data_IF_773604411604
#
_entry.id   IF_773604411604
#
_cell.length_a   1.000
_cell.length_b   1.000
_cell.length_c   1.000
_cell.angle_alpha   90.00
_cell.angle_beta   90.00
_cell.angle_gamma   90.00
#
_symmetry.space_group_name_H-M   'P 1'
#
loop_
_entity.id
_entity.type
_entity.pdbx_description
1 polymer ?
#
# COMPACT_ATOMS: atom_id res chain seq x y z
N UNK A 1 -15.04 -9.82 8.92
CA UNK A 1 -14.38 -10.77 8.41
C UNK A 1 -12.72 -10.56 8.50
N UNK A 2 -12.04 -11.62 8.14
CA UNK A 2 -10.52 -11.55 8.13
C UNK A 2 -10.17 -11.24 6.92
N UNK A 3 -9.04 -10.14 7.41
CA UNK A 3 -8.09 -9.92 5.43
C UNK A 3 -6.77 -10.32 5.64
N UNK A 4 -6.05 -10.39 5.25
CA UNK A 4 -4.18 -10.39 5.17
C UNK A 4 -3.69 -9.61 3.87
N UNK A 5 -3.00 -9.15 4.27
CA UNK A 5 -2.98 -7.78 3.35
C UNK A 5 -1.07 -8.01 4.08
N UNK A 6 -0.35 -8.41 2.64
CA UNK A 6 0.89 -8.66 2.92
C UNK A 6 1.84 -8.56 1.86
N UNK A 7 3.19 -8.16 1.66
CA UNK A 7 3.96 -8.05 0.47
C UNK A 7 3.94 -7.37 -0.54
N UNK A 8 2.34 -6.38 -0.29
CA UNK A 8 2.52 -5.45 -1.80
C UNK A 8 3.06 -4.48 -1.80
N UNK A 9 3.50 -3.95 -2.82
CA UNK A 9 4.24 -2.69 -3.45
C UNK A 9 3.22 -1.73 -4.11
N UNK A 10 3.09 -0.68 -3.31
CA UNK A 10 2.26 0.60 -3.44
C UNK A 10 2.79 1.82 -3.96
N UNK A 11 2.94 2.26 -5.26
CA UNK A 11 3.43 3.71 -5.85
C UNK A 11 3.04 4.49 -6.02
N UNK A 12 3.24 5.67 -5.85
CA UNK A 12 2.52 6.86 -6.55
C UNK A 12 1.20 7.33 -6.32
N UNK A 13 0.17 6.66 -5.15
CA UNK A 13 -0.78 7.39 -4.73
C UNK A 13 -1.09 8.49 -4.95
N UNK A 14 -2.76 9.00 -5.13
CA UNK A 14 -3.10 10.26 -5.00
C UNK A 14 -3.19 10.77 -3.32
N UNK A 15 -3.85 10.27 -3.17
CA UNK A 15 -4.54 10.98 -1.53
C UNK A 15 -4.82 9.51 -1.08
N UNK A 16 -5.92 8.86 -0.58
CA UNK A 16 -6.08 7.65 0.22
C UNK A 16 -5.04 6.29 -0.50
N UNK A 17 -3.92 6.08 0.85
CA UNK A 17 -3.24 4.91 0.25
C UNK A 17 -4.13 3.33 0.50
N UNK A 18 -4.34 2.96 1.96
CA UNK A 18 -4.87 2.31 2.01
C UNK A 18 -5.87 2.56 3.06
N UNK A 19 -7.13 2.59 3.34
CA UNK A 19 -8.03 2.71 3.98
C UNK A 19 -9.01 2.02 4.15
N UNK A 20 -9.42 1.91 5.65
CA UNK A 20 -10.86 0.91 5.69
C UNK A 20 -10.41 -0.18 7.05
N UNK A 21 -11.12 -1.12 6.80
CA UNK A 21 -11.25 -2.16 7.57
C UNK A 21 -11.96 -3.21 7.69
N UNK A 22 -11.66 -4.24 8.59
CA UNK A 22 -11.93 -5.65 8.62
C UNK A 22 -12.10 -5.83 9.65
N UNK A 23 -12.57 -6.81 10.98
CA UNK A 23 -12.63 -7.32 12.07
C UNK A 23 -11.60 -7.63 12.33
N UNK A 24 -11.15 -8.46 11.64
CA UNK A 24 -9.06 -8.30 12.04
C UNK A 24 -8.56 -8.76 10.64
N UNK A 25 -7.09 -7.86 11.05
CA UNK A 25 -6.11 -7.76 9.69
C UNK A 25 -4.93 -7.93 10.24
N UNK A 26 -4.46 -8.99 9.29
CA UNK A 26 -3.31 -8.96 9.55
C UNK A 26 -2.57 -7.64 8.55
N UNK A 27 -1.36 -6.71 8.34
CA UNK A 27 -1.11 -6.00 7.41
C UNK A 27 0.92 -5.80 7.51
N UNK A 28 0.95 -6.62 7.12
CA UNK A 28 2.29 -6.91 7.39
C UNK A 28 3.56 -6.96 6.04
N UNK A 29 4.52 -6.29 6.07
CA UNK A 29 5.91 -6.85 4.58
C UNK A 29 5.26 -5.98 3.64
N UNK A 30 4.63 -4.77 3.93
CA UNK A 30 3.97 -4.13 2.44
C UNK A 30 4.98 -2.85 2.53
N UNK A 31 5.30 -2.51 0.49
CA UNK A 31 6.00 -1.29 0.95
C UNK A 31 5.85 -0.82 -0.53
N UNK A 32 5.48 0.60 0.80
CA UNK A 32 4.56 2.03 -0.07
C UNK A 32 5.99 2.95 -0.71
N UNK A 33 5.74 3.24 -1.69
CA UNK A 33 6.68 4.44 -2.11
C UNK A 33 6.24 5.81 -2.58
N UNK A 34 6.18 6.57 -1.80
CA UNK A 34 5.77 8.29 -2.49
C UNK A 34 6.54 8.43 -4.07
N UNK A 35 5.40 9.25 -4.81
CA UNK A 35 5.94 9.51 -6.03
C UNK A 35 5.57 10.95 -6.25
N UNK A 36 5.43 11.47 -7.13
CA UNK A 36 4.78 13.11 -7.49
C UNK A 36 3.48 13.53 -7.26
N UNK A 37 2.90 12.22 -7.61
CA UNK A 37 1.43 12.45 -7.48
C UNK A 37 1.14 12.23 -6.13
N UNK A 38 1.97 11.72 -5.42
CA UNK A 38 1.21 11.38 -3.96
C UNK A 38 1.21 12.84 -3.09
N UNK A 39 0.01 12.94 -2.34
CA UNK A 39 -0.25 14.27 -1.87
C UNK A 39 -0.56 13.85 -0.25
N UNK A 40 -0.78 12.90 0.32
CA UNK A 40 -1.03 12.47 1.76
C UNK A 40 0.20 11.93 1.49
N UNK A 41 0.90 12.09 2.45
CA UNK A 41 2.29 11.76 3.21
C UNK A 41 2.13 10.98 4.69
N UNK A 42 2.87 10.52 5.34
CA UNK A 42 3.13 9.77 6.55
C UNK A 42 2.22 8.69 7.15
N UNK A 43 1.38 8.05 6.04
CA UNK A 43 1.31 6.41 6.60
C UNK A 43 1.11 5.72 5.64
N UNK A 44 0.85 4.57 5.90
CA UNK A 44 0.46 3.47 4.88
C UNK A 44 -0.78 2.77 4.93
N UNK A 45 -1.01 2.67 6.14
CA UNK A 45 -2.52 2.14 6.53
C UNK A 45 -3.08 3.36 7.74
N UNK A 46 -4.70 3.87 7.23
CA UNK A 46 -5.33 4.36 7.66
C UNK A 46 -6.67 3.31 8.29
N UNK A 47 -6.57 3.27 9.45
CA UNK A 47 -7.97 2.58 9.98
C UNK A 47 -9.23 3.43 10.49
N UNK A 48 -9.91 2.78 9.62
CA UNK A 48 -11.34 2.91 9.15
C UNK A 48 -12.58 2.88 10.20
N UNK A 49 -12.37 3.65 11.90
CA UNK A 49 -13.62 3.01 12.46
C UNK A 49 -15.25 3.56 12.64
N UNK A 50 -15.29 4.37 11.33
CA UNK A 50 -16.47 5.21 11.14
C UNK A 50 -17.99 4.34 11.11
N UNK A 51 -19.11 3.95 11.71
CA UNK A 51 -19.99 3.08 11.62
C UNK A 51 -19.56 2.03 12.24
N UNK A 52 -18.49 1.29 12.67
CA UNK A 52 -18.17 0.49 12.83
C UNK A 52 -18.67 0.20 14.42
N UNK A 53 -19.32 -1.26 14.81
CA UNK A 53 -19.22 -1.85 16.39
C UNK A 53 -18.44 -1.51 17.11
N UNK A 54 -18.83 -0.85 18.50
CA UNK A 54 -17.16 -0.59 19.28
C UNK A 54 -16.37 -1.89 19.44
N UNK A 55 -15.06 -1.95 19.25
CA UNK A 55 -14.00 -2.70 19.59
C UNK A 55 -13.71 -3.87 18.83
N UNK A 56 -14.67 -3.77 17.63
CA UNK A 56 -15.04 -4.66 16.49
C UNK A 56 -14.07 -5.26 15.54
N UNK A 57 -12.65 -3.78 15.37
CA UNK A 57 -11.56 -4.31 14.48
C UNK A 57 -10.27 -4.06 15.16
N UNK A 58 -9.85 -4.64 14.71
CA UNK A 58 -8.32 -4.68 15.15
C UNK A 58 -7.18 -4.96 14.40
N UNK A 59 -6.19 -4.63 14.11
CA UNK A 59 -5.19 -4.32 13.15
C UNK A 59 -3.70 -5.36 13.93
N UNK A 60 -3.08 -6.36 13.18
CA UNK A 60 -1.59 -6.87 13.16
C UNK A 60 -0.64 -6.16 12.64
N UNK A 61 0.11 -5.17 12.84
CA UNK A 61 0.71 -4.08 12.18
C UNK A 61 2.06 -4.40 11.84
N UNK A 62 3.07 -4.95 10.77
CA UNK A 62 4.24 -4.71 10.89
C UNK A 62 5.08 -5.48 9.77
N UNK A 63 6.61 -4.68 9.98
CA UNK A 63 6.98 -4.36 9.27
C UNK A 63 6.86 -3.88 7.86
N UNK A 64 5.89 -2.75 7.85
CA UNK A 64 5.84 -2.01 6.96
C UNK A 64 6.97 -0.45 6.42
N UNK A 65 7.29 -0.36 4.98
CA UNK A 65 8.10 0.55 5.29
C UNK A 65 7.41 1.62 4.35
N UNK A 66 7.33 2.52 4.36
CA UNK A 66 6.94 3.62 3.86
C UNK A 66 8.49 4.51 2.99
N UNK A 67 8.60 4.82 1.89
CA UNK A 67 9.83 5.66 1.28
C UNK A 67 9.38 6.73 0.32
N UNK A 68 9.67 8.25 1.16
CA UNK A 68 9.35 9.37 0.80
C UNK A 68 10.03 9.60 -0.90
N UNK A 69 9.23 10.71 -1.25
CA UNK A 69 9.92 11.07 -2.51
C UNK A 69 11.54 11.59 -2.13
N UNK A 70 12.49 11.11 -3.68
CA UNK A 70 13.92 11.18 -2.86
C UNK A 70 14.87 9.60 -2.53
N UNK A 71 14.06 8.57 -2.03
CA UNK A 71 14.92 7.26 -1.17
C UNK A 71 15.06 7.88 -0.13
N UNK A 72 14.11 9.21 0.76
CA UNK A 72 14.64 8.49 2.45
C UNK A 72 13.29 7.62 2.95
N UNK A 73 13.76 7.04 3.53
CA UNK A 73 12.42 5.76 4.55
C UNK A 73 11.56 7.30 5.44
N UNK A 74 10.63 7.41 5.68
CA UNK A 74 9.78 7.77 6.51
C UNK A 74 9.90 6.69 7.79
N UNK A 75 9.16 5.55 7.30
CA UNK A 75 9.45 4.43 8.01
C UNK A 75 9.86 3.31 7.37
N UNK A 76 11.19 2.44 8.08
CA UNK A 76 12.29 1.70 7.74
C UNK A 76 11.51 0.21 7.80
N UNK A 77 10.55 -0.06 8.17
CA UNK A 77 9.87 -1.55 8.53
C UNK A 77 10.68 -1.77 10.07
N UNK A 78 11.01 -1.31 10.94
CA UNK A 78 11.75 -1.37 12.54
C UNK A 78 10.76 -1.03 13.36
N UNK A 79 10.12 -0.15 13.30
CA UNK A 79 9.03 0.84 14.10
C UNK A 79 7.65 0.35 13.87
N UNK A 80 7.15 -0.36 14.21
CA UNK A 80 5.31 -0.76 13.64
C UNK A 80 4.29 0.27 14.29
N UNK A 81 5.11 1.75 15.06
CA UNK A 81 3.95 2.62 15.33
C UNK A 81 3.82 3.53 14.25
N UNK A 82 5.31 3.45 13.52
CA UNK A 82 5.46 4.47 11.79
C UNK A 82 4.38 3.64 10.94
N UNK A 83 4.09 5.03 10.45
CA UNK A 83 2.80 4.69 9.06
C UNK A 83 1.61 4.06 8.93
N UNK A 84 1.23 4.16 10.63
CA UNK A 84 -0.09 3.45 10.78
C UNK A 84 -1.00 4.67 11.97
N UNK A 85 -2.00 4.98 11.30
CA UNK A 85 -2.75 5.71 11.59
C UNK A 85 -4.68 5.48 11.69
N UNK A 86 -5.07 6.12 12.55
CA UNK A 86 -6.71 5.68 12.52
C UNK A 86 -7.65 7.36 12.04
N UNK A 87 -8.81 7.02 11.59
CA UNK A 87 -10.09 7.88 11.92
C UNK A 87 -11.48 7.37 12.59
N UNK A 88 -11.81 8.56 13.06
CA UNK A 88 -13.29 8.31 13.88
C UNK A 88 -14.05 9.16 13.26
N UNK A 89 -15.21 8.45 13.09
CA UNK A 89 -16.63 9.85 12.68
C UNK A 89 -16.78 10.80 14.14
N UNK A 90 -17.25 11.97 13.40
CA UNK A 90 -17.31 13.04 14.63
C UNK A 90 -18.27 12.33 15.94
N UNK A 91 -17.19 13.13 17.12
CA UNK A 91 -17.26 12.55 18.52
C UNK A 91 -17.46 11.46 19.25
N UNK A 92 -16.78 10.08 18.34
CA UNK A 92 -16.56 9.30 18.43
C UNK A 92 -15.08 9.16 19.50
N UNK A 93 -15.31 8.21 20.25
CA UNK A 93 -13.89 8.03 21.35
C UNK A 93 -13.62 6.44 20.90
N UNK A 94 -12.51 6.13 20.16
CA UNK A 94 -11.56 4.84 20.62
C UNK A 94 -11.69 4.37 22.32
N UNK A 95 -12.65 3.11 22.31
CA UNK A 95 -12.22 2.40 23.74
C UNK A 95 -11.84 1.92 23.87
N UNK A 96 -10.84 0.96 22.76
CA UNK A 96 -10.33 0.14 22.76
C UNK A 96 -8.66 -0.15 22.01
N UNK A 97 -7.97 -1.17 22.03
CA UNK A 97 -6.40 -1.45 21.84
C UNK A 97 -6.51 -1.59 20.44
N UNK A 98 -6.69 -1.02 18.96
CA UNK A 98 -7.02 -1.31 17.82
C UNK A 98 -5.54 -2.31 17.37
N UNK A 99 -4.57 -1.81 18.15
CA UNK A 99 -3.09 -2.33 17.21
C UNK A 99 -2.67 -3.56 18.20
N UNK A 100 -2.91 -5.23 17.32
CA UNK A 100 -2.34 -6.17 17.93
C UNK A 100 -1.06 -6.43 18.22
N UNK A 101 -0.69 -6.97 19.19
CA UNK A 101 1.23 -7.26 19.26
C UNK A 101 1.28 -8.44 18.43
N UNK A 102 0.56 -9.36 17.81
CA UNK A 102 0.73 -10.60 16.61
C UNK A 102 -0.37 -10.97 16.35
N UNK A 103 -0.15 -11.43 15.07
CA UNK A 103 -0.88 -12.12 13.79
C UNK A 103 -2.30 -12.64 14.73
N UNK A 104 -3.61 -12.72 13.81
CA UNK A 104 -4.50 -13.08 14.18
C UNK A 104 -4.81 -14.34 13.80
N UNK A 105 -4.12 -15.10 12.98
CA UNK A 105 -4.44 -16.38 12.02
C UNK A 105 -2.38 -16.32 11.27
N UNK A 106 -2.42 -17.48 11.32
CA UNK A 106 -1.30 -17.89 10.42
C UNK A 106 -1.67 -17.68 8.76
N UNK A 107 -0.66 -16.87 8.29
CA UNK A 107 -0.28 -16.20 6.54
C UNK A 107 -0.63 -18.00 5.84
N UNK A 108 -1.23 -18.12 4.98
CA UNK A 108 -1.16 -19.73 4.00
C UNK A 108 0.44 -19.21 3.03
N UNK A 109 0.64 -18.22 3.13
CA UNK A 109 2.16 -17.50 2.56
C UNK A 109 3.00 -17.29 2.89
N UNK A 110 4.39 -17.35 2.32
CA UNK A 110 5.74 -16.52 2.92
C UNK A 110 5.53 -15.54 2.61
N UNK A 111 5.98 -15.00 4.48
CA UNK A 111 5.69 -13.33 4.09
C UNK A 111 6.58 -13.04 4.43
N UNK A 112 7.43 -12.00 3.41
CA UNK A 112 8.58 -11.82 3.76
C UNK A 112 8.94 -10.15 4.46
N UNK A 113 9.84 -9.99 4.83
CA UNK A 113 10.16 -8.19 5.28
C UNK A 113 9.80 -7.29 3.86
N UNK A 114 9.11 -6.20 3.89
CA UNK A 114 8.72 -5.53 3.36
C UNK A 114 10.07 -4.94 2.13
N UNK A 115 11.18 -5.09 2.53
CA UNK A 115 12.51 -4.38 1.61
C UNK A 115 12.42 -5.71 0.80
N UNK A 116 12.49 -7.16 0.96
CA UNK A 116 12.64 -8.19 0.30
C UNK A 116 11.24 -8.69 -0.93
N UNK A 117 10.36 -7.93 -0.62
CA UNK A 117 8.72 -8.01 -0.93
C UNK A 117 9.18 -6.96 -2.32
N UNK A 118 9.22 -6.03 -2.35
CA UNK A 118 9.81 -4.72 -3.17
C UNK A 118 10.66 -5.42 -3.96
N UNK A 119 11.81 -6.33 -4.36
CA UNK A 119 12.78 -6.23 -5.05
C UNK A 119 12.07 -7.76 -5.56
N UNK A 120 11.48 -8.73 -5.02
CA UNK A 120 10.84 -9.88 -5.54
C UNK A 120 9.80 -9.46 -6.42
N UNK A 121 9.01 -8.32 -5.98
CA UNK A 121 7.55 -8.16 -6.59
C UNK A 121 7.96 -7.22 -8.17
N UNK A 122 9.19 -6.47 -8.01
CA UNK A 122 9.40 -5.38 -9.19
C UNK A 122 10.32 -6.46 -9.94
N UNK A 123 10.92 -7.60 -9.45
CA UNK A 123 11.52 -8.52 -10.26
C UNK A 123 11.00 -9.75 -11.44
N UNK A 124 9.49 -10.02 -10.86
CA UNK A 124 8.85 -11.00 -11.36
C UNK A 124 7.16 -10.54 -11.71
N UNK A 125 6.55 -9.14 -11.17
CA UNK A 125 5.41 -8.47 -11.33
C UNK A 125 4.94 -8.19 -13.09
N UNK A 126 4.03 -8.25 -13.83
CA UNK A 126 3.25 -7.87 -14.67
C UNK A 126 3.24 -9.56 -15.13
N UNK A 127 2.59 -8.97 -16.89
CA UNK A 127 2.35 -9.65 -17.65
C UNK A 127 3.64 -10.54 -18.49
N UNK A 128 3.98 -11.27 -17.91
CA UNK A 128 5.11 -12.07 -18.40
C UNK A 128 5.16 -13.11 -19.54
N UNK A 129 3.75 -13.69 -19.92
CA UNK A 129 3.76 -14.62 -21.13
C UNK A 129 2.63 -13.75 -21.90
N UNK A 130 3.66 -14.25 -23.17
CA UNK A 130 4.90 -14.29 -23.79
C UNK A 130 6.01 -13.54 -23.20
N UNK A 131 5.63 -12.43 -23.27
CA UNK A 131 6.55 -11.13 -22.74
C UNK A 131 6.21 -10.08 -21.79
N UNK A 132 6.78 -9.48 -21.35
CA UNK A 132 6.27 -8.33 -20.83
C UNK A 132 6.10 -7.16 -21.86
N UNK A 133 4.55 -6.64 -21.78
CA UNK A 133 4.49 -5.75 -22.65
C UNK A 133 5.04 -4.01 -22.53
N UNK A 134 5.04 -3.01 -23.04
CA UNK A 134 5.66 -1.98 -23.07
C UNK A 134 5.31 -1.27 -21.86
N UNK A 135 3.92 -1.59 -21.43
CA UNK A 135 2.88 -0.64 -20.44
C UNK A 135 4.00 -0.94 -18.79
N UNK A 136 3.88 -2.56 -18.97
CA UNK A 136 4.32 -3.19 -17.51
C UNK A 136 5.87 -2.70 -17.22
N UNK A 137 6.52 -2.72 -18.73
CA UNK A 137 7.62 -2.10 -18.33
C UNK A 137 8.47 -0.99 -17.87
N UNK A 138 7.15 -0.33 -18.35
CA UNK A 138 7.39 1.40 -17.79
C UNK A 138 7.06 1.29 -16.54
N UNK A 139 5.52 0.41 -16.01
CA UNK A 139 5.35 0.75 -14.56
C UNK A 139 6.17 0.24 -13.42
N UNK A 140 7.16 -0.81 -13.70
CA UNK A 140 8.07 -1.70 -12.83
C UNK A 140 8.98 -0.40 -12.72
N UNK A 141 9.68 -0.01 -14.04
CA UNK A 141 10.75 1.40 -14.05
C UNK A 141 10.31 2.22 -13.56
N UNK A 142 9.36 2.58 -13.49
CA UNK A 142 8.79 4.08 -13.04
C UNK A 142 8.86 3.86 -11.18
N UNK A 143 8.44 2.60 -10.94
CA UNK A 143 8.38 2.27 -9.58
C UNK A 143 10.08 2.17 -8.83
N UNK A 144 10.74 1.68 -9.69
CA UNK A 144 12.01 0.95 -9.40
C UNK A 144 12.78 2.79 -8.89
N UNK A 145 12.30 3.69 -10.32
CA UNK A 145 13.62 5.08 -10.21
C UNK A 145 13.00 6.19 -9.74
N UNK A 146 11.72 5.90 -9.04
CA UNK A 146 10.37 7.16 -8.48
C UNK A 146 10.13 8.56 -9.64
N UNK A 147 10.24 7.54 -10.44
CA UNK A 147 9.54 8.77 -11.91
C UNK A 147 8.31 8.46 -12.03
N UNK A 148 7.84 9.02 -13.38
CA UNK A 148 6.67 8.54 -13.75
C UNK A 148 6.43 9.86 -15.59
N UNK A 149 6.49 8.96 -16.73
CA UNK A 149 6.30 9.12 -17.62
C UNK A 149 5.23 9.98 -18.39
N UNK A 150 3.81 9.28 -17.71
CA UNK A 150 2.58 9.18 -19.01
C UNK A 150 1.85 9.70 -17.77
N UNK A 151 0.87 10.93 -18.26
CA UNK A 151 -0.32 11.52 -17.68
C UNK A 151 -1.40 11.16 -18.02
N UNK A 152 -2.59 10.40 -17.63
CA UNK A 152 -3.92 10.57 -17.81
C UNK A 152 -4.56 11.50 -18.37
N UNK A 153 -5.51 11.89 -19.28
CA UNK A 153 -6.58 12.73 -19.71
C UNK A 153 -7.01 13.56 -18.23
N UNK A 154 -7.60 12.95 -17.42
CA UNK A 154 -7.85 12.52 -15.95
C UNK A 154 -7.14 12.92 -15.18
N UNK A 155 -6.97 13.39 -14.33
CA UNK A 155 -6.09 13.34 -12.22
C UNK A 155 -4.79 13.97 -13.05
N UNK A 156 -4.18 14.88 -14.20
CA UNK A 156 -3.13 15.28 -14.22
C UNK A 156 -1.67 14.94 -13.91
N UNK A 157 -1.01 15.32 -12.62
CA UNK A 157 0.43 14.92 -12.31
C UNK A 157 -0.27 13.14 -11.47
N UNK A 158 -1.50 12.53 -11.53
CA UNK A 158 -1.76 11.54 -11.39
C UNK A 158 -1.26 10.29 -11.88
N UNK A 159 -0.92 10.94 -13.06
CA UNK A 159 -0.07 9.93 -13.82
C UNK A 159 -1.25 8.53 -14.31
N UNK A 160 -2.41 8.40 -13.61
CA UNK A 160 -3.62 7.77 -14.82
C UNK A 160 -3.18 7.28 -16.05
N UNK A 161 -2.56 6.64 -16.57
CA UNK A 161 -2.67 6.55 -18.16
C UNK A 161 -4.02 6.27 -18.95
N UNK A 162 -4.22 7.57 -19.95
CA UNK A 162 -5.14 6.73 -20.84
C UNK A 162 -4.95 5.13 -21.25
N UNK A 163 -6.12 4.32 -21.12
CA UNK A 163 -6.20 3.23 -22.20
C UNK A 163 -5.40 3.25 -23.25
N UNK A 164 -4.96 2.24 -23.55
CA UNK A 164 -4.66 1.70 -25.00
C UNK A 164 -5.46 1.62 -25.40
N UNK A 165 -6.41 2.25 -26.62
CA UNK A 165 -7.35 1.89 -27.15
C UNK A 165 -6.84 1.71 -28.57
N UNK A 166 -5.75 1.02 -28.70
CA UNK A 166 -5.27 -0.03 -29.74
C UNK A 166 -5.12 -1.40 -29.52
N UNK A 167 -6.74 -1.45 -29.14
CA UNK A 167 -6.42 -3.41 -29.10
C UNK A 167 -6.97 -3.59 -30.80
N UNK A 168 -6.15 -4.18 -31.42
CA UNK A 168 -6.18 -4.69 -32.67
C UNK A 168 -7.03 -5.77 -32.72
N UNK A 169 -8.30 -5.73 -33.41
CA UNK A 169 -9.32 -7.16 -33.55
C UNK A 169 -8.15 -8.15 -33.96
#
# INVERSE_FOLDING_TARGET
GRLDIFNNVVYNWVSRVTDGGAHEVNFVGNYYKEGAATTLHGYTLRAQFEGTGKGSQAYYYHNNVLEAVGGKFTCDGTNDNCGREYSLSGGQVLDWEPWNSKPFFASYATVQSAKAAYKDVLSDVGQRMPVLDNHDTRVINETKNGTYSMKGSVGGMAGIPDRETDVKD
#
